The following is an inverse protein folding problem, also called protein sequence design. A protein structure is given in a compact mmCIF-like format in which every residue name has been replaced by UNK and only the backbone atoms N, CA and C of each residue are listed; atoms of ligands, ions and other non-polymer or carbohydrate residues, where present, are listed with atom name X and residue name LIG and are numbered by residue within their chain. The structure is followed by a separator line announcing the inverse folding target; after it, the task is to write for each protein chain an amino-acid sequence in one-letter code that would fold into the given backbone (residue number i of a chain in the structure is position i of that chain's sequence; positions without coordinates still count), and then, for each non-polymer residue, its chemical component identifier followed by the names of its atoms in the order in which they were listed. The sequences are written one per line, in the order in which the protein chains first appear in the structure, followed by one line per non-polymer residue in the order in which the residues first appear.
data_IF_501213778253
#
_entry.id   IF_501213778253
#
_cell.length_a   1.000
_cell.length_b   1.000
_cell.length_c   1.000
_cell.angle_alpha   90.00
_cell.angle_beta   90.00
_cell.angle_gamma   90.00
#
_symmetry.space_group_name_H-M   'P 1'
#
loop_
_entity.id
_entity.type
_entity.pdbx_description
1 polymer ?
#
# COMPACT_ATOMS: atom_id res chain seq x y z
N UNK A 1 1.21 -35.43 -0.25
CA UNK A 1 1.90 -36.40 -1.01
C UNK A 1 0.25 -37.50 -1.08
N UNK A 2 0.15 -38.36 -1.83
CA UNK A 2 -1.03 -39.69 -1.30
C UNK A 2 -0.59 -40.48 -1.55
N UNK A 3 -0.09 -41.81 -1.09
CA UNK A 3 0.87 -42.60 -1.02
C UNK A 3 0.05 -44.13 -1.83
N UNK A 4 0.82 -45.18 -1.92
CA UNK A 4 0.17 -46.04 -2.54
C UNK A 4 -0.48 -46.79 -1.34
N UNK A 5 -1.19 -46.59 -0.29
CA UNK A 5 -1.63 -47.31 0.43
C UNK A 5 -2.90 -46.73 0.52
N UNK A 6 -4.08 -47.97 1.31
CA UNK A 6 -5.65 -47.63 1.19
C UNK A 6 -6.04 -47.34 -0.38
N UNK A 7 -7.01 -46.45 -0.55
CA UNK A 7 -7.63 -45.76 -1.55
C UNK A 7 -7.10 -45.39 -2.93
N UNK A 8 -5.82 -45.05 -2.28
CA UNK A 8 -4.65 -44.29 -3.19
C UNK A 8 -3.44 -45.60 -4.06
N UNK A 9 -3.91 -47.02 -3.68
CA UNK A 9 -3.28 -48.03 -4.28
C UNK A 9 -4.29 -48.26 -5.89
N UNK A 10 -5.10 -47.70 -6.11
CA UNK A 10 -5.96 -47.71 -7.37
C UNK A 10 -5.23 -46.67 -7.91
N UNK A 11 -5.22 -45.26 -7.83
CA UNK A 11 -4.57 -44.33 -8.46
C UNK A 11 -3.07 -44.46 -8.69
N UNK A 12 -2.59 -45.61 -7.97
CA UNK A 12 -0.61 -44.76 -8.21
C UNK A 12 -0.05 -44.35 -7.45
N UNK A 13 -1.06 -43.47 -6.51
CA UNK A 13 -0.19 -42.34 -5.55
C UNK A 13 -0.26 -41.02 -6.39
N UNK A 14 0.08 -40.26 -5.65
CA UNK A 14 0.25 -38.84 -6.33
C UNK A 14 0.97 -38.12 -5.32
N UNK A 15 1.69 -36.63 -5.86
CA UNK A 15 2.83 -35.61 -5.34
C UNK A 15 2.08 -34.44 -6.18
N UNK A 16 1.57 -33.28 -5.19
CA UNK A 16 1.89 -31.86 -5.47
C UNK A 16 3.02 -31.04 -4.90
N UNK A 17 3.46 -29.78 -5.90
CA UNK A 17 4.62 -28.91 -5.44
C UNK A 17 3.79 -27.79 -5.67
N UNK A 18 3.94 -26.63 -4.39
CA UNK A 18 3.77 -25.42 -4.59
C UNK A 18 4.79 -24.52 -4.13
N UNK A 19 4.99 -23.51 -5.19
CA UNK A 19 6.19 -22.62 -4.82
C UNK A 19 5.55 -21.60 -4.80
N UNK A 20 5.75 -20.77 -3.90
CA UNK A 20 5.13 -19.27 -3.77
C UNK A 20 6.28 -18.17 -3.41
N UNK A 21 6.65 -16.75 -4.44
CA UNK A 21 7.35 -16.01 -4.16
C UNK A 21 6.69 -15.01 -4.47
N UNK A 22 6.88 -14.18 -3.13
CA UNK A 22 6.51 -12.61 -2.80
C UNK A 22 8.15 -11.63 -2.82
N UNK A 23 8.25 -10.63 -3.89
CA UNK A 23 8.78 -9.47 -3.91
C UNK A 23 8.64 -8.57 -3.91
N UNK A 24 8.46 -7.60 -2.51
CA UNK A 24 8.27 -6.40 -2.74
C UNK A 24 9.18 -5.28 -2.41
N UNK A 25 8.90 -4.02 -2.98
CA UNK A 25 10.56 -3.22 -2.21
C UNK A 25 9.40 -1.85 -2.52
N UNK A 26 10.03 -0.86 -1.59
CA UNK A 26 9.16 0.68 -1.64
C UNK A 26 10.62 1.38 -1.53
N UNK A 27 10.63 2.75 -1.80
CA UNK A 27 11.55 3.61 -2.68
C UNK A 27 11.36 5.06 -1.55
N UNK A 28 11.41 5.39 -0.80
CA UNK A 28 10.68 6.28 -0.26
C UNK A 28 12.20 7.66 -0.33
N UNK A 29 11.91 8.82 -0.69
CA UNK A 29 12.73 10.30 -0.52
C UNK A 29 11.78 11.28 -0.16
N UNK A 30 12.12 12.05 0.85
CA UNK A 30 11.54 13.16 1.50
C UNK A 30 12.45 13.97 1.51
N UNK A 31 12.27 15.24 1.37
CA UNK A 31 12.66 16.61 2.27
C UNK A 31 11.68 17.18 3.01
N UNK A 32 12.57 17.74 3.88
CA UNK A 32 12.02 18.44 4.78
C UNK A 32 12.69 19.89 5.11
N UNK A 33 11.89 20.39 5.64
CA UNK A 33 12.29 22.06 5.40
C UNK A 33 11.73 22.81 7.04
N UNK A 34 12.54 23.11 8.01
CA UNK A 34 11.75 23.74 8.98
C UNK A 34 12.50 25.31 9.14
N UNK A 35 11.09 26.12 9.31
CA UNK A 35 11.97 27.46 9.73
C UNK A 35 11.38 28.33 10.31
N UNK A 36 11.93 29.04 11.68
CA UNK A 36 11.23 30.30 12.50
C UNK A 36 11.99 31.64 11.90
N UNK A 37 11.30 32.48 11.63
CA UNK A 37 11.41 33.74 11.69
C UNK A 37 10.60 34.75 12.34
N UNK A 38 11.15 35.46 13.65
CA UNK A 38 10.10 35.80 15.04
C UNK A 38 8.91 35.26 15.07
N UNK A 39 7.94 35.52 14.84
CA UNK A 39 6.53 35.37 15.37
C UNK A 39 6.12 34.21 14.68
N UNK A 40 6.50 33.94 12.88
CA UNK A 40 6.19 33.23 12.05
C UNK A 40 7.26 32.24 11.92
N UNK A 41 6.54 30.75 11.97
CA UNK A 41 6.96 29.29 11.60
C UNK A 41 6.59 28.29 10.35
N UNK A 42 7.44 28.15 10.03
CA UNK A 42 6.98 27.26 8.48
C UNK A 42 7.39 26.00 8.43
N UNK A 43 7.04 25.23 8.09
CA UNK A 43 6.88 23.64 7.83
C UNK A 43 6.71 23.35 7.17
N UNK A 44 7.35 22.72 6.23
CA UNK A 44 7.43 22.19 4.51
C UNK A 44 8.20 20.89 4.42
N UNK A 45 6.99 19.65 4.00
CA UNK A 45 7.45 18.51 3.77
C UNK A 45 7.62 18.59 2.13
N UNK A 46 8.00 17.70 1.49
CA UNK A 46 8.37 16.93 0.16
C UNK A 46 8.12 16.14 0.44
N UNK A 47 8.03 14.97 -0.62
CA UNK A 47 8.92 13.39 -0.69
C UNK A 47 7.73 12.89 -2.27
N UNK A 48 8.48 11.86 -2.68
CA UNK A 48 8.35 10.79 -3.67
C UNK A 48 7.98 9.28 -3.13
N UNK A 49 7.52 9.11 -2.83
CA UNK A 49 7.37 7.10 -2.91
C UNK A 49 6.64 6.09 -4.36
N UNK A 50 7.28 5.16 -4.03
CA UNK A 50 7.69 4.21 -5.05
C UNK A 50 7.49 2.99 -4.46
N UNK A 51 6.44 2.56 -4.67
CA UNK A 51 6.39 1.04 -4.16
C UNK A 51 5.96 -0.21 -5.29
N UNK A 52 6.83 -1.35 -5.38
CA UNK A 52 6.42 -2.10 -6.62
C UNK A 52 6.45 -3.52 -5.83
N UNK A 53 4.93 -4.79 -6.38
CA UNK A 53 4.80 -5.73 -5.69
C UNK A 53 4.70 -6.85 -6.83
N UNK A 54 5.81 -7.91 -6.55
CA UNK A 54 5.14 -9.18 -7.68
C UNK A 54 4.96 -10.41 -6.76
N UNK A 55 4.04 -11.08 -6.94
CA UNK A 55 3.65 -12.30 -6.57
C UNK A 55 3.99 -13.79 -7.70
N UNK A 56 4.69 -14.06 -7.46
CA UNK A 56 4.72 -15.44 -8.40
C UNK A 56 4.24 -17.46 -8.09
N UNK A 57 3.50 -17.31 -8.41
CA UNK A 57 3.23 -19.00 -7.81
C UNK A 57 3.34 -19.96 -8.82
N UNK A 58 3.76 -21.02 -8.63
CA UNK A 58 4.34 -22.07 -9.22
C UNK A 58 3.38 -23.63 -8.87
N UNK A 59 2.59 -24.36 -9.32
CA UNK A 59 2.20 -25.57 -8.93
C UNK A 59 2.75 -26.53 -10.04
N UNK A 60 3.17 -27.75 -9.63
CA UNK A 60 2.90 -28.71 -10.29
C UNK A 60 2.60 -30.15 -9.82
N UNK A 61 2.28 -31.26 -10.80
CA UNK A 61 1.53 -32.37 -9.89
C UNK A 61 1.62 -33.48 -10.80
N UNK A 62 1.64 -34.54 -9.75
CA UNK A 62 1.97 -36.22 -10.59
C UNK A 62 1.56 -36.98 -9.90
N UNK A 63 1.30 -38.11 -10.86
CA UNK A 63 0.73 -39.42 -10.12
C UNK A 63 1.70 -40.56 -10.84
N UNK A 64 0.94 -41.88 -10.13
CA UNK A 64 1.96 -42.64 -10.57
C UNK A 64 3.28 -42.79 -10.34
N UNK A 65 3.00 -43.03 -9.01
CA UNK A 65 4.65 -43.06 -8.39
C UNK A 65 5.27 -43.96 -8.36
N UNK A 66 6.75 -44.17 -9.07
CA UNK A 66 6.89 -45.33 -9.13
C UNK A 66 7.76 -45.45 -7.84
N UNK A 67 8.24 -45.26 -6.82
CA UNK A 67 8.64 -45.10 -5.78
C UNK A 67 7.74 -45.07 -4.76
N UNK A 68 7.20 -45.75 -4.06
CA UNK A 68 6.06 -45.70 -2.28
C UNK A 68 6.90 -44.65 -1.66
N UNK A 69 5.88 -44.11 -1.15
CA UNK A 69 6.63 -42.96 0.01
C UNK A 69 7.63 -41.93 0.13
N UNK A 70 7.84 -41.90 -1.53
CA UNK A 70 9.36 -41.02 -1.66
C UNK A 70 8.50 -39.87 -2.52
N UNK A 71 8.22 -38.63 -1.98
CA UNK A 71 7.17 -37.82 -2.68
C UNK A 71 7.81 -36.45 -3.58
N UNK A 72 8.98 -36.97 -4.19
CA UNK A 72 9.24 -36.14 -5.11
C UNK A 72 9.14 -36.28 -6.57
N UNK A 73 8.37 -35.15 -7.03
CA UNK A 73 7.78 -35.16 -8.32
C UNK A 73 8.27 -36.01 -9.68
N UNK A 74 9.93 -35.73 -9.71
CA UNK A 74 10.81 -36.91 -10.50
C UNK A 74 10.26 -38.24 -10.66
N UNK A 75 9.65 -38.80 -9.94
CA UNK A 75 9.31 -40.63 -9.61
C UNK A 75 8.11 -40.50 -9.97
N UNK A 76 6.65 -39.65 -10.15
CA UNK A 76 5.56 -39.42 -10.88
C UNK A 76 5.62 -39.83 -12.90
N UNK A 77 5.28 -40.69 -12.80
CA UNK A 77 5.29 -41.34 -14.49
C UNK A 77 4.18 -40.28 -15.51
N UNK A 78 3.21 -40.02 -14.78
CA UNK A 78 2.04 -39.07 -14.92
C UNK A 78 2.12 -37.57 -14.25
N UNK A 79 1.88 -36.74 -15.50
CA UNK A 79 1.60 -35.43 -15.52
C UNK A 79 0.31 -35.15 -15.29
N UNK A 80 -0.04 -34.88 -14.09
CA UNK A 80 -1.82 -34.52 -13.73
C UNK A 80 -1.90 -33.13 -13.38
N UNK A 81 -1.00 -31.97 -13.40
CA UNK A 81 -1.28 -30.60 -13.36
C UNK A 81 -0.04 -30.17 -13.40
N UNK A 82 -0.22 -28.67 -13.88
CA UNK A 82 0.99 -27.87 -14.02
C UNK A 82 0.07 -26.46 -14.14
N UNK A 83 0.47 -25.39 -13.22
CA UNK A 83 -0.12 -24.18 -13.53
C UNK A 83 0.48 -23.15 -12.57
N UNK A 84 0.57 -22.11 -13.03
CA UNK A 84 1.36 -20.98 -12.67
C UNK A 84 1.09 -19.18 -13.13
N UNK A 85 0.97 -18.45 -12.01
CA UNK A 85 0.52 -16.96 -12.75
C UNK A 85 1.50 -16.18 -12.25
N UNK A 86 1.70 -14.78 -12.35
CA UNK A 86 2.29 -13.94 -11.67
C UNK A 86 1.09 -12.63 -11.59
N UNK A 87 1.43 -12.09 -10.24
CA UNK A 87 0.43 -10.41 -10.25
C UNK A 87 1.78 -9.82 -10.01
N UNK A 88 1.58 -8.51 -10.62
CA UNK A 88 2.65 -7.43 -10.67
C UNK A 88 1.95 -5.92 -11.00
N UNK A 89 1.90 -5.38 -9.33
CA UNK A 89 1.53 -3.86 -9.63
C UNK A 89 2.92 -3.01 -8.98
N UNK A 90 2.63 -1.97 -9.00
CA UNK A 90 3.33 -0.64 -8.80
C UNK A 90 2.05 0.69 -8.37
N UNK A 91 3.00 1.38 -7.33
CA UNK A 91 2.83 2.68 -6.72
C UNK A 91 3.44 3.54 -7.10
N UNK A 92 3.27 5.03 -7.42
CA UNK A 92 3.77 6.00 -7.44
C UNK A 92 3.53 7.07 -6.75
N UNK A 93 3.74 7.78 -5.81
CA UNK A 93 3.23 8.67 -4.96
C UNK A 93 3.99 9.80 -4.58
N UNK A 94 3.54 11.56 -5.12
CA UNK A 94 4.45 12.74 -4.99
C UNK A 94 3.58 12.85 -3.70
N UNK A 95 4.32 13.94 -2.60
CA UNK A 95 3.62 14.44 -1.61
C UNK A 95 3.85 15.77 -1.32
N UNK A 96 3.22 16.60 -1.03
CA UNK A 96 3.93 18.05 -0.41
C UNK A 96 3.06 18.36 1.07
N UNK A 97 3.03 18.79 1.92
CA UNK A 97 2.63 18.92 3.40
C UNK A 97 3.15 20.77 3.65
N UNK A 98 2.41 21.12 3.81
CA UNK A 98 2.61 22.85 4.12
C UNK A 98 1.87 23.19 5.56
N UNK A 99 3.05 23.72 6.44
CA UNK A 99 2.40 24.15 7.93
C UNK A 99 3.17 25.14 8.16
N UNK A 100 2.15 25.97 8.25
CA UNK A 100 2.49 27.60 8.81
C UNK A 100 1.80 28.34 10.06
N UNK A 101 2.55 28.54 11.21
CA UNK A 101 1.71 29.46 11.96
C UNK A 101 2.57 30.44 12.60
N UNK A 102 1.86 31.19 13.07
CA UNK A 102 1.44 32.67 13.31
C UNK A 102 1.90 33.22 14.89
N UNK A 103 2.62 33.42 15.92
CA UNK A 103 2.40 33.29 17.00
C UNK A 103 2.28 32.54 18.24
N UNK A 104 1.91 31.40 17.46
CA UNK A 104 1.62 30.05 18.49
C UNK A 104 0.01 30.22 18.72
N UNK A 105 -0.31 31.04 17.77
CA UNK A 105 -2.20 31.42 17.89
C UNK A 105 -3.00 30.44 16.83
N UNK A 106 -2.41 31.14 15.31
CA UNK A 106 -3.33 31.28 14.22
C UNK A 106 -2.21 30.00 13.74
N UNK A 107 -2.97 28.69 12.57
CA UNK A 107 -2.30 27.77 11.82
C UNK A 107 -3.03 27.38 10.96
N UNK A 108 -2.18 27.25 10.25
CA UNK A 108 -2.68 26.90 8.75
C UNK A 108 -2.14 25.71 8.30
N UNK A 109 -2.58 24.71 7.43
CA UNK A 109 -2.06 23.65 6.70
C UNK A 109 -2.47 23.54 5.72
N UNK A 110 -1.83 22.95 4.33
CA UNK A 110 -2.27 22.13 3.57
C UNK A 110 -1.60 20.99 2.74
N UNK A 111 -2.20 20.21 2.47
CA UNK A 111 -1.71 18.88 2.09
C UNK A 111 -1.86 18.44 0.58
N UNK A 112 -1.12 17.93 -0.43
CA UNK A 112 -1.67 17.72 -1.91
C UNK A 112 -0.30 16.53 -1.51
N UNK A 113 -1.37 15.22 -2.68
CA UNK A 113 -0.68 14.22 -2.84
C UNK A 113 -0.84 13.84 -4.14
N UNK A 114 -0.14 13.01 -5.56
CA UNK A 114 -0.68 12.72 -6.12
C UNK A 114 -0.17 11.59 -6.49
N UNK A 115 -1.09 10.44 -6.53
CA UNK A 115 -1.01 8.82 -6.81
C UNK A 115 -1.16 8.59 -8.05
N UNK A 116 -0.51 7.58 -8.57
CA UNK A 116 -0.26 6.87 -9.70
C UNK A 116 -0.03 5.33 -9.59
N UNK A 117 -1.42 4.38 -9.84
CA UNK A 117 -1.10 3.00 -9.37
C UNK A 117 -1.75 2.31 -10.68
N UNK A 118 -0.79 1.13 -10.96
CA UNK A 118 -0.72 0.01 -12.25
C UNK A 118 -2.20 -0.28 -12.68
N UNK A 119 -2.85 -0.47 -11.38
CA UNK A 119 -4.31 -1.17 -11.51
C UNK A 119 -5.65 -0.34 -12.08
N UNK A 120 -5.33 0.93 -12.48
CA UNK A 120 -6.32 1.39 -12.94
C UNK A 120 -5.70 1.45 -14.87
N UNK A 121 -6.54 2.15 -15.78
CA UNK A 121 -6.20 2.52 -17.03
C UNK A 121 -5.05 3.46 -16.94
N UNK A 122 -4.56 3.50 -18.60
CA UNK A 122 -3.31 4.57 -18.51
C UNK A 122 -3.91 5.89 -18.18
N UNK A 123 -5.15 5.79 -18.70
CA UNK A 123 -5.86 7.48 -18.97
C UNK A 123 -6.34 7.51 -16.91
N UNK A 124 -6.82 7.08 -16.64
CA UNK A 124 -7.13 7.11 -14.84
C UNK A 124 -6.27 6.79 -14.15
N UNK A 125 -4.84 6.09 -14.28
CA UNK A 125 -3.60 6.00 -13.66
C UNK A 125 -3.52 7.22 -12.32
N UNK A 126 -3.76 8.51 -12.56
CA UNK A 126 -2.99 9.43 -11.27
C UNK A 126 -4.43 9.89 -11.09
N UNK A 127 -4.83 9.79 -9.53
CA UNK A 127 -5.59 10.22 -9.03
C UNK A 127 -4.52 11.38 -8.06
N UNK A 128 -5.65 12.68 -8.00
CA UNK A 128 -5.14 13.84 -7.28
C UNK A 128 -6.24 14.12 -5.97
N UNK A 129 -5.35 14.43 -4.78
CA UNK A 129 -5.92 14.34 -3.55
C UNK A 129 -5.18 15.84 -2.76
N UNK A 130 -5.89 16.12 -1.84
CA UNK A 130 -5.89 17.69 -1.46
C UNK A 130 -6.40 17.36 -0.12
N UNK A 131 -5.47 18.63 0.76
CA UNK A 131 -6.77 19.19 1.87
C UNK A 131 -5.92 20.68 2.48
N UNK A 132 -7.09 21.19 2.87
CA UNK A 132 -6.62 22.53 3.82
C UNK A 132 -7.36 22.48 4.96
N UNK A 133 -6.35 22.92 5.85
CA UNK A 133 -7.11 23.21 7.51
C UNK A 133 -6.37 24.47 7.86
N UNK A 134 -7.29 24.55 8.88
CA UNK A 134 -7.27 26.04 9.79
C UNK A 134 -7.46 25.74 11.15
N UNK A 135 -6.70 26.52 12.09
CA UNK A 135 -7.06 26.54 13.46
C UNK A 135 -6.49 28.17 14.12
N UNK A 136 -6.97 28.44 15.16
CA UNK A 136 -6.69 29.62 15.86
C UNK A 136 -7.48 28.66 17.69
N UNK A 137 -6.52 29.13 18.22
CA UNK A 137 -6.20 28.90 19.55
C UNK A 137 -6.53 30.25 20.20
N UNK A 138 -7.59 29.99 20.51
CA UNK A 138 -8.12 31.51 21.01
C UNK A 138 -8.23 31.64 22.69
N UNK A 139 -8.22 30.66 23.59
CA UNK A 139 -7.41 30.47 24.66
C UNK A 139 -5.57 31.65 24.86
N UNK A 140 -5.02 31.89 23.98
CA UNK A 140 -4.23 32.79 23.90
C UNK A 140 -4.40 34.48 23.47
N UNK A 141 -5.38 34.58 23.05
CA UNK A 141 -6.02 35.89 22.89
C UNK A 141 -5.90 36.66 24.21
N UNK A 142 -5.70 38.59 23.47
CA UNK A 142 -5.61 39.07 25.12
C UNK A 142 -7.34 39.12 25.59
N UNK A 143 -7.87 38.79 24.55
CA UNK A 143 -9.58 39.01 24.96
C UNK A 143 -10.11 38.10 26.07
N UNK A 144 -9.07 36.69 25.82
CA UNK A 144 -9.98 35.87 26.76
C UNK A 144 -9.20 35.60 27.99
N UNK A 145 -10.23 36.03 28.82
CA UNK A 145 -10.05 35.83 30.12
C UNK A 145 -11.31 34.75 30.61
N UNK A 146 -11.11 33.30 30.90
CA UNK A 146 -11.64 32.15 31.39
C UNK A 146 -10.37 31.38 32.18
N UNK A 147 -10.13 31.94 33.79
CA UNK A 147 -9.15 31.22 34.15
C UNK A 147 -9.74 29.43 34.44
N UNK A 148 -10.91 29.47 34.26
CA UNK A 148 -11.28 27.99 34.56
C UNK A 148 -11.22 26.90 33.12
N UNK A 149 -10.49 27.10 31.96
CA UNK A 149 -10.23 27.13 30.72
C UNK A 149 -8.79 26.76 29.84
N UNK A 150 -8.53 25.47 30.42
CA UNK A 150 -6.78 25.60 30.14
C UNK A 150 -6.41 25.88 28.75
N UNK A 151 -7.16 25.18 27.69
CA UNK A 151 -7.18 25.64 26.14
C UNK A 151 -8.15 25.55 25.71
N UNK A 152 -8.42 26.69 24.77
CA UNK A 152 -9.62 26.73 23.36
C UNK A 152 -9.09 27.06 22.29
N UNK A 153 -9.50 25.81 21.22
CA UNK A 153 -9.10 25.97 20.06
C UNK A 153 -9.91 25.61 19.18
N UNK A 154 -10.24 26.31 18.41
CA UNK A 154 -11.13 26.45 17.43
C UNK A 154 -10.05 25.36 15.76
N UNK A 155 -10.63 24.54 15.19
CA UNK A 155 -9.96 23.94 14.22
C UNK A 155 -10.95 23.81 12.93
N UNK A 156 -11.03 23.68 11.30
CA UNK A 156 -11.94 23.54 10.54
C UNK A 156 -10.67 22.58 9.22
N UNK A 157 -11.16 21.83 8.46
CA UNK A 157 -10.79 21.78 7.52
C UNK A 157 -11.67 20.74 6.53
N UNK A 158 -10.85 21.24 5.16
CA UNK A 158 -11.45 20.59 3.98
C UNK A 158 -10.69 19.54 3.02
N UNK A 159 -10.93 18.69 2.62
CA UNK A 159 -10.05 17.85 1.80
C UNK A 159 -10.43 16.73 0.79
N UNK A 160 -10.27 16.32 -0.47
CA UNK A 160 -10.63 15.57 -1.15
C UNK A 160 -9.86 14.54 -0.84
N UNK A 161 -10.22 13.30 -0.90
CA UNK A 161 -9.59 11.44 -0.76
C UNK A 161 -10.07 11.07 -1.69
N UNK A 162 -9.23 9.92 -1.94
CA UNK A 162 -9.86 8.26 -3.09
C UNK A 162 -8.96 7.26 -2.55
N UNK A 163 -9.69 6.17 -2.69
CA UNK A 163 -9.19 4.83 -2.72
C UNK A 163 -8.97 3.95 -3.79
N UNK A 164 -8.04 3.25 -3.95
CA UNK A 164 -7.10 2.18 -4.97
C UNK A 164 -7.72 1.08 -4.57
N UNK A 165 -8.53 0.56 -3.50
CA UNK A 165 -8.60 -0.92 -3.39
C UNK A 165 -9.48 -1.58 -4.51
N UNK A 166 -9.53 -1.73 -5.44
CA UNK A 166 -9.63 -2.73 -6.83
C UNK A 166 -9.45 -3.74 -7.37
N UNK A 167 -9.42 -4.64 -7.58
CA UNK A 167 -8.98 -5.75 -8.37
C UNK A 167 -7.92 -4.97 -9.35
N UNK A 168 -6.60 -6.37 -9.58
CA UNK A 168 -5.91 -5.91 -10.79
C UNK A 168 -6.49 -5.94 -11.75
N UNK A 169 -5.61 -5.32 -12.87
CA UNK A 169 -6.38 -4.80 -14.18
C UNK A 169 -8.10 -5.01 -15.20
N UNK A 170 -8.61 -4.79 -14.03
CA UNK A 170 -10.17 -4.87 -14.35
C UNK A 170 -10.64 -4.30 -15.69
N UNK A 171 -9.83 -2.92 -15.75
CA UNK A 171 -9.74 -2.44 -17.25
C UNK A 171 -9.53 -3.45 -18.65
N UNK A 172 -8.58 -4.76 -18.30
CA UNK A 172 -8.13 -5.41 -19.52
C UNK A 172 -9.37 -6.44 -19.36
N UNK A 173 -10.47 -6.91 -18.80
CA UNK A 173 -11.71 -7.37 -19.14
C UNK A 173 -13.19 -6.91 -19.82
N UNK A 174 -12.61 -5.46 -20.19
CA UNK A 174 -14.24 -4.99 -20.42
C UNK A 174 -13.79 -4.41 -22.14
#
# INVERSE_FOLDING_TARGET
TNPKIGPAVNTGGGSSRENDRTLSWTWNNIISYDKKIGDHHFNILAGQEAYSYRYDELTASRSKMAIPDYPELVVGSQVTGGSGYRIDYSLVGYLMNAQYDYKDRYYLSGSYRRDGSSRFAPETRWGNFWSVGGAWLISKEAFFNAPWVNSLKLKASVGSQGNDNIGDYLYADS
#
